data_IF_269569817120
#
_entry.id   IF_269569817120
#
_cell.length_a   1.000
_cell.length_b   1.000
_cell.length_c   1.000
_cell.angle_alpha   90.00
_cell.angle_beta   90.00
_cell.angle_gamma   90.00
#
_symmetry.space_group_name_H-M   'P 1'
#
loop_
_entity.id
_entity.type
_entity.pdbx_description
1 polymer ?
#
# COMPACT_ATOMS: atom_id res chain seq x y z
N UNK A 1 17.93 5.55 7.37
CA UNK A 1 17.74 4.62 6.65
C UNK A 1 17.49 5.65 4.91
N UNK A 2 18.07 4.99 4.21
CA UNK A 2 18.40 6.39 2.69
C UNK A 2 17.07 6.58 2.07
N UNK A 3 17.81 8.20 1.69
CA UNK A 3 17.22 8.92 0.93
C UNK A 3 16.44 8.44 -0.63
N UNK A 4 15.57 7.35 -0.02
CA UNK A 4 15.04 6.72 -1.57
C UNK A 4 13.60 6.76 -0.98
N UNK A 5 12.69 7.76 -1.87
CA UNK A 5 11.06 7.20 -1.48
C UNK A 5 10.73 5.98 -1.12
N UNK A 6 10.11 5.44 -0.47
CA UNK A 6 10.09 3.69 0.23
C UNK A 6 9.11 3.29 -0.66
N UNK A 7 8.71 3.59 -1.95
CA UNK A 7 8.00 3.01 -3.00
C UNK A 7 9.14 1.99 -4.00
N UNK A 8 10.21 3.68 -4.26
CA UNK A 8 11.40 3.01 -5.25
C UNK A 8 12.21 1.90 -4.36
N UNK A 9 12.78 1.92 -3.61
CA UNK A 9 13.50 1.06 -2.93
C UNK A 9 12.83 -0.13 -2.68
N UNK A 10 11.67 -0.26 -2.30
CA UNK A 10 10.87 -1.52 -2.43
C UNK A 10 10.73 -1.97 -3.45
N UNK A 11 10.90 -1.32 -4.51
CA UNK A 11 10.13 -1.55 -5.64
C UNK A 11 11.22 -2.02 -6.94
N UNK A 12 12.96 -1.45 -6.30
CA UNK A 12 13.96 -1.90 -7.14
C UNK A 12 14.45 -2.87 -6.66
N UNK A 13 14.77 -3.29 -5.32
CA UNK A 13 15.27 -4.42 -4.71
C UNK A 13 13.89 -5.76 -4.85
N UNK A 14 13.47 -5.14 -4.41
CA UNK A 14 11.60 -6.79 -4.11
C UNK A 14 11.08 -6.41 -5.63
N UNK A 15 10.35 -6.12 -5.99
CA UNK A 15 9.29 -5.83 -7.02
C UNK A 15 10.11 -5.99 -8.68
N UNK A 16 11.13 -5.64 -8.91
CA UNK A 16 12.02 -5.94 -10.19
C UNK A 16 12.64 -7.00 -10.52
N UNK A 17 13.39 -7.83 -9.82
CA UNK A 17 13.73 -8.95 -9.58
C UNK A 17 13.05 -10.14 -9.85
N UNK A 18 11.74 -9.98 -8.86
CA UNK A 18 10.95 -10.78 -8.69
C UNK A 18 9.72 -11.03 -9.97
N UNK A 19 9.55 -9.78 -10.59
CA UNK A 19 8.70 -9.56 -11.70
C UNK A 19 9.32 -9.70 -12.80
N UNK A 20 10.43 -9.87 -13.12
CA UNK A 20 11.61 -10.08 -13.96
C UNK A 20 11.90 -11.56 -14.54
N UNK A 21 11.48 -12.45 -12.87
CA UNK A 21 11.87 -13.74 -12.95
C UNK A 21 11.00 -14.50 -13.26
N UNK A 22 10.09 -14.12 -12.98
CA UNK A 22 8.48 -15.01 -12.92
C UNK A 22 7.92 -14.46 -14.41
N UNK A 23 7.64 -13.39 -14.40
CA UNK A 23 6.52 -12.94 -15.66
C UNK A 23 7.52 -12.54 -17.03
N UNK A 24 8.83 -12.93 -16.99
CA UNK A 24 10.06 -12.84 -18.13
C UNK A 24 9.86 -11.73 -18.27
N UNK A 25 10.98 -11.32 -19.46
CA UNK A 25 11.70 -9.46 -19.48
C UNK A 25 10.62 -8.77 -19.99
N UNK A 26 9.95 -8.91 -21.15
CA UNK A 26 9.06 -8.47 -21.11
C UNK A 26 7.14 -7.91 -20.94
N UNK A 27 7.18 -9.10 -20.18
CA UNK A 27 5.50 -8.92 -19.39
C UNK A 27 6.45 -7.64 -17.89
N UNK A 28 7.04 -8.63 -17.33
CA UNK A 28 7.85 -7.91 -16.15
C UNK A 28 7.98 -6.74 -16.29
N UNK A 29 8.83 -6.04 -17.20
CA UNK A 29 9.54 -5.12 -17.83
C UNK A 29 8.56 -4.18 -17.95
N UNK A 30 7.04 -4.10 -18.73
CA UNK A 30 5.72 -3.63 -18.74
C UNK A 30 5.22 -3.50 -17.36
N UNK A 31 5.20 -4.32 -16.39
CA UNK A 31 4.47 -4.22 -15.37
C UNK A 31 5.09 -3.36 -14.68
N UNK A 32 6.49 -3.27 -14.64
CA UNK A 32 7.69 -2.16 -13.85
C UNK A 32 7.45 -1.02 -14.30
N UNK A 33 7.41 -0.80 -15.29
CA UNK A 33 7.04 0.29 -15.79
C UNK A 33 5.83 1.12 -15.99
N UNK A 34 4.58 0.51 -15.54
CA UNK A 34 3.67 0.89 -15.64
C UNK A 34 3.57 1.37 -13.74
N UNK A 35 3.90 0.86 -12.93
CA UNK A 35 4.38 0.71 -11.31
C UNK A 35 4.70 2.08 -11.17
N UNK A 36 5.87 2.07 -12.18
CA UNK A 36 6.93 3.67 -11.81
C UNK A 36 6.16 4.18 -12.22
N UNK A 37 5.31 4.53 -13.04
CA UNK A 37 4.70 5.54 -13.76
C UNK A 37 3.57 6.57 -12.53
N UNK A 38 3.26 4.91 -12.04
CA UNK A 38 1.67 5.28 -10.91
C UNK A 38 2.64 5.85 -9.99
N UNK A 39 4.05 5.74 -9.33
CA UNK A 39 4.45 5.43 -8.35
C UNK A 39 4.76 7.29 -8.23
N UNK A 40 5.55 7.58 -9.51
CA UNK A 40 5.73 9.31 -9.99
C UNK A 40 4.25 10.08 -10.29
N UNK A 41 3.62 9.43 -10.92
CA UNK A 41 2.35 10.46 -10.44
C UNK A 41 1.95 10.61 -9.17
N UNK A 42 2.15 9.64 -8.34
CA UNK A 42 1.59 9.83 -6.80
C UNK A 42 2.37 10.88 -6.01
N UNK A 43 3.45 10.60 -6.16
CA UNK A 43 4.58 11.35 -5.66
C UNK A 43 4.57 12.95 -6.22
N UNK A 44 4.08 12.82 -7.31
CA UNK A 44 4.28 13.94 -7.78
C UNK A 44 3.06 15.16 -7.07
N UNK A 45 1.71 14.24 -7.84
CA UNK A 45 0.06 15.19 -6.66
C UNK A 45 0.97 15.36 -5.25
N UNK A 46 0.98 13.89 -4.25
CA UNK A 46 1.35 14.37 -3.56
C UNK A 46 1.69 15.17 -2.54
N UNK A 47 3.53 15.42 -2.95
CA UNK A 47 3.78 16.73 -2.80
C UNK A 47 3.20 17.87 -3.39
N UNK A 48 2.72 18.39 -4.12
CA UNK A 48 1.84 19.13 -4.37
C UNK A 48 0.71 19.26 -3.59
N UNK A 49 -0.05 18.59 -2.84
CA UNK A 49 -0.96 18.81 -2.37
C UNK A 49 -0.73 18.78 -0.73
N UNK A 50 -0.31 18.42 -0.30
CA UNK A 50 1.16 18.31 0.96
C UNK A 50 1.49 19.67 1.27
N UNK A 51 1.81 20.27 0.00
CA UNK A 51 2.39 21.61 0.17
C UNK A 51 1.28 22.48 0.25
N UNK A 52 0.39 22.25 -0.34
CA UNK A 52 -1.26 23.15 -0.35
C UNK A 52 -1.48 23.18 0.74
N UNK A 53 -1.70 21.92 1.90
CA UNK A 53 -2.09 21.15 2.79
C UNK A 53 -1.56 22.22 4.24
N UNK A 54 -0.03 22.05 4.11
CA UNK A 54 0.95 22.29 4.96
C UNK A 54 1.60 24.14 4.72
N UNK A 55 0.78 24.73 3.76
CA UNK A 55 1.85 25.97 3.45
C UNK A 55 0.75 27.10 4.36
N UNK A 56 1.03 27.03 5.82
CA UNK A 56 0.16 27.91 6.34
C UNK A 56 0.68 27.75 8.06
N UNK A 57 0.89 26.64 8.51
CA UNK A 57 0.93 26.72 10.08
C UNK A 57 2.14 25.72 10.69
N UNK A 58 3.19 25.98 9.93
CA UNK A 58 4.10 24.76 10.83
C UNK A 58 5.81 25.49 10.74
N UNK A 59 6.04 26.94 10.24
CA UNK A 59 7.85 27.28 9.94
C UNK A 59 7.57 28.04 11.08
N UNK A 60 7.28 28.28 12.52
CA UNK A 60 7.77 28.40 13.61
C UNK A 60 7.63 27.73 14.80
N UNK A 61 8.56 26.34 14.36
CA UNK A 61 9.01 25.75 15.26
C UNK A 61 10.04 26.98 16.11
N UNK A 62 9.55 27.57 17.02
CA UNK A 62 10.52 28.46 17.82
C UNK A 62 11.22 27.37 18.54
N UNK A 63 12.55 26.50 18.34
CA UNK A 63 13.42 26.10 19.31
C UNK A 63 13.73 27.08 20.46
N UNK A 64 13.01 27.52 21.48
CA UNK A 64 13.50 27.53 22.73
C UNK A 64 14.01 26.41 23.20
N UNK A 65 15.56 27.18 22.63
CA UNK A 65 16.83 26.28 23.52
C UNK A 65 17.05 26.78 24.59
N UNK A 66 16.13 26.07 25.58
CA UNK A 66 16.03 26.28 26.75
C UNK A 66 17.92 25.65 27.70
N UNK A 67 18.41 27.05 28.11
CA UNK A 67 19.68 27.31 28.30
C UNK A 67 19.62 26.72 30.16
N UNK A 68 20.44 25.19 30.08
CA UNK A 68 20.59 25.00 31.63
C UNK A 68 19.88 23.59 31.82
N UNK A 69 20.35 22.67 31.86
CA UNK A 69 20.13 21.38 33.06
C UNK A 69 21.29 20.26 32.42
N UNK A 70 22.55 20.78 33.14
CA UNK A 70 23.51 19.39 33.08
C UNK A 70 23.09 18.84 34.18
N UNK A 71 21.68 18.20 34.35
CA UNK A 71 21.21 17.45 35.65
C UNK A 71 21.00 16.26 35.04
N UNK A 72 21.54 14.95 35.21
CA UNK A 72 20.69 13.70 34.86
C UNK A 72 20.67 13.04 33.84
N UNK A 73 21.34 12.74 32.87
CA UNK A 73 21.34 11.97 31.52
C UNK A 73 20.22 10.87 32.10
N UNK A 74 20.65 9.95 33.14
CA UNK A 74 19.93 8.75 33.62
C UNK A 74 18.60 9.04 33.80
N UNK A 75 18.06 10.24 34.58
CA UNK A 75 17.02 10.57 34.43
C UNK A 75 15.76 11.23 33.62
N UNK A 76 16.78 11.95 32.16
CA UNK A 76 16.02 12.20 30.72
C UNK A 76 16.23 10.98 30.37
N UNK A 77 16.56 9.57 30.67
CA UNK A 77 16.46 8.51 29.39
C UNK A 77 15.76 7.67 30.36
N UNK A 78 15.49 7.84 31.69
CA UNK A 78 14.23 7.12 32.53
C UNK A 78 13.20 8.01 32.14
N UNK A 79 12.92 9.22 32.11
CA UNK A 79 11.54 9.92 31.56
C UNK A 79 11.26 9.62 30.41
N UNK A 80 12.28 9.74 29.63
CA UNK A 80 12.11 9.75 28.24
C UNK A 80 11.75 7.77 27.42
N UNK A 81 12.70 7.18 28.06
CA UNK A 81 12.24 5.53 28.36
C UNK A 81 10.54 5.28 28.77
N UNK A 82 10.50 5.78 29.89
CA UNK A 82 8.66 5.77 30.81
C UNK A 82 7.97 6.45 29.60
N UNK A 83 8.17 7.97 29.24
CA UNK A 83 7.20 8.76 27.89
C UNK A 83 7.26 7.50 26.80
N UNK A 84 8.39 7.26 26.20
CA UNK A 84 8.07 5.81 24.96
C UNK A 84 7.63 4.82 25.57
N UNK A 85 7.48 4.44 26.52
CA UNK A 85 7.03 3.16 26.51
C UNK A 85 5.12 3.38 26.92
N UNK A 86 4.80 4.38 28.01
CA UNK A 86 3.75 5.14 27.93
C UNK A 86 2.88 5.23 26.46
N UNK A 87 3.43 5.82 25.59
CA UNK A 87 2.95 6.19 24.47
C UNK A 87 3.00 5.26 23.85
N UNK A 88 4.02 4.05 23.51
CA UNK A 88 3.78 2.57 22.68
C UNK A 88 2.83 2.07 23.21
N UNK A 89 2.46 2.13 24.30
CA UNK A 89 1.24 1.15 25.02
C UNK A 89 0.29 1.46 24.48
N UNK A 90 0.04 3.15 25.02
CA UNK A 90 -1.41 3.84 24.27
C UNK A 90 -1.53 3.23 22.66
N UNK A 91 -0.71 2.95 22.02
CA UNK A 91 -0.26 3.10 20.20
C UNK A 91 -0.75 1.45 20.49
N UNK A 92 -0.04 0.20 20.88
CA UNK A 92 -0.66 -1.57 20.89
C UNK A 92 -2.03 -1.12 21.44
N UNK A 93 -2.43 -0.69 22.30
CA UNK A 93 -3.88 -0.45 22.74
C UNK A 93 -5.28 -0.07 21.58
N UNK A 94 -4.56 0.89 21.02
CA UNK A 94 -5.52 1.12 19.59
C UNK A 94 -4.98 0.39 18.29
N UNK A 95 -4.12 -0.32 18.04
CA UNK A 95 -3.48 -0.71 17.47
C UNK A 95 -3.84 -1.96 16.84
N UNK A 96 -3.74 -2.99 17.85
CA UNK A 96 -3.62 -4.29 18.01
C UNK A 96 -5.56 -4.47 18.39
N UNK A 97 -6.90 -4.05 18.56
CA UNK A 97 -7.99 -3.94 18.53
C UNK A 97 -8.30 -3.74 16.62
N UNK A 98 -8.13 -2.76 16.22
CA UNK A 98 -8.13 -2.11 15.08
C UNK A 98 -7.92 -2.76 14.03
N UNK A 99 -6.50 -3.17 14.28
CA UNK A 99 -5.81 -4.68 13.07
C UNK A 99 -6.66 -5.71 13.30
N UNK A 100 -7.24 -6.37 14.28
CA UNK A 100 -8.28 -7.39 14.70
C UNK A 100 -9.33 -7.43 14.17
N UNK A 101 -10.07 -6.15 14.26
CA UNK A 101 -11.57 -6.06 14.02
C UNK A 101 -11.12 -5.50 11.99
N UNK A 102 -10.12 -4.58 12.00
CA UNK A 102 -10.25 -4.75 10.34
C UNK A 102 -10.27 -6.06 9.32
N UNK A 103 -8.72 -6.98 10.27
CA UNK A 103 -9.04 -7.77 9.82
C UNK A 103 -10.24 -9.10 9.25
N UNK A 104 -10.72 -9.20 10.90
CA UNK A 104 -12.72 -9.71 10.25
C UNK A 104 -13.19 -9.20 9.78
N UNK A 105 -13.64 -7.77 9.25
CA UNK A 105 -14.32 -7.76 8.27
C UNK A 105 -13.51 -7.35 6.75
N UNK A 106 -12.32 -7.71 6.49
CA UNK A 106 -11.60 -8.14 5.52
C UNK A 106 -12.46 -9.64 4.91
N UNK A 107 -11.99 -10.21 6.24
CA UNK A 107 -12.70 -11.59 6.15
C UNK A 107 -14.06 -11.92 5.20
N UNK A 108 -14.68 -11.43 6.63
CA UNK A 108 -15.96 -11.81 6.54
C UNK A 108 -16.91 -10.66 5.15
N UNK A 109 -16.69 -9.44 4.71
CA UNK A 109 -17.64 -8.39 4.31
C UNK A 109 -16.82 -8.78 2.90
N UNK A 110 -15.21 -9.16 2.32
CA UNK A 110 -14.54 -8.71 1.40
C UNK A 110 -14.17 -10.01 1.06
N UNK A 111 -13.95 -10.81 1.45
CA UNK A 111 -13.23 -12.04 0.95
C UNK A 111 -14.75 -12.97 0.22
N UNK A 112 -15.42 -13.41 1.23
CA UNK A 112 -16.35 -14.89 1.21
C UNK A 112 -17.16 -13.83 -0.32
N UNK A 113 -17.93 -12.25 -0.11
CA UNK A 113 -18.82 -11.80 -1.52
C UNK A 113 -18.18 -12.08 -2.68
N UNK A 114 -16.44 -11.82 -3.01
CA UNK A 114 -15.51 -11.82 -3.94
C UNK A 114 -15.57 -13.49 -4.68
N UNK A 115 -15.43 -14.27 -3.63
CA UNK A 115 -15.75 -15.58 -4.06
C UNK A 115 -17.02 -16.43 -4.52
N UNK A 116 -18.08 -15.62 -4.01
CA UNK A 116 -19.43 -16.12 -4.40
C UNK A 116 -19.78 -15.27 -5.75
N UNK A 117 -19.43 -14.06 -6.14
CA UNK A 117 -19.86 -13.19 -7.37
C UNK A 117 -19.12 -13.37 -8.30
N UNK A 118 -17.83 -14.47 -7.86
CA UNK A 118 -16.28 -14.57 -9.40
C UNK A 118 -17.10 -13.95 -10.35
N UNK A 119 -17.59 -15.11 -10.72
CA UNK A 119 -17.80 -15.85 -11.91
C UNK A 119 -18.77 -14.43 -12.53
N UNK A 120 -19.52 -13.82 -12.00
CA UNK A 120 -20.50 -12.73 -12.70
C UNK A 120 -19.83 -11.38 -12.79
N UNK A 121 -18.49 -11.73 -12.17
CA UNK A 121 -17.82 -10.17 -12.58
C UNK A 121 -16.93 -10.39 -13.47
N UNK A 122 -16.87 -11.59 -13.69
CA UNK A 122 -14.89 -12.23 -14.47
C UNK A 122 -15.13 -12.35 -15.67
N UNK A 123 -16.28 -13.14 -16.01
CA UNK A 123 -17.06 -13.53 -17.20
C UNK A 123 -16.63 -12.43 -18.32
N UNK A 124 -17.30 -10.96 -18.35
CA UNK A 124 -17.22 -9.60 -18.58
C UNK A 124 -16.10 -9.10 -19.37
N UNK A 125 -14.38 -9.38 -17.93
CA UNK A 125 -13.45 -8.89 -18.60
C UNK A 125 -12.31 -10.47 -19.18
N UNK A 126 -13.07 -11.37 -19.66
CA UNK A 126 -12.07 -11.82 -20.69
C UNK A 126 -11.23 -13.02 -19.33
N UNK A 127 -11.22 -12.92 -18.22
CA UNK A 127 -11.02 -13.87 -17.58
C UNK A 127 -10.96 -15.47 -17.13
N UNK A 128 -10.17 -16.60 -17.12
CA UNK A 128 -10.56 -17.81 -16.92
C UNK A 128 -10.95 -17.37 -15.45
N UNK A 129 -11.33 -19.02 -15.07
CA UNK A 129 -11.66 -19.46 -13.99
C UNK A 129 -10.71 -19.60 -13.31
N UNK A 130 -8.89 -19.99 -13.65
CA UNK A 130 -7.59 -19.95 -13.22
C UNK A 130 -7.21 -18.62 -12.43
N UNK A 131 -7.67 -17.69 -12.99
CA UNK A 131 -7.57 -15.85 -12.70
C UNK A 131 -8.07 -16.02 -11.30
N UNK A 132 -9.12 -16.47 -10.52
CA UNK A 132 -9.49 -16.62 -9.09
C UNK A 132 -8.10 -16.47 -8.09
N UNK A 133 -7.39 -17.58 -8.15
CA UNK A 133 -5.89 -17.76 -7.88
C UNK A 133 -5.15 -16.83 -7.37
N UNK A 134 -5.04 -16.10 -8.78
CA UNK A 134 -4.15 -14.88 -8.37
C UNK A 134 -4.83 -13.91 -7.97
N UNK A 135 -6.43 -13.51 -7.53
CA UNK A 135 -7.04 -12.58 -6.23
C UNK A 135 -6.49 -13.10 -5.32
N UNK A 136 -6.91 -14.68 -4.96
CA UNK A 136 -6.86 -15.26 -3.44
C UNK A 136 -5.25 -14.80 -2.83
N UNK A 137 -3.99 -15.06 -3.59
CA UNK A 137 -2.91 -15.14 -3.66
C UNK A 137 -2.87 -13.62 -3.63
N UNK A 138 -3.13 -12.48 -3.82
CA UNK A 138 -3.07 -10.98 -3.35
C UNK A 138 -3.55 -11.12 -1.94
N UNK A 139 -4.98 -11.60 -1.59
CA UNK A 139 -5.04 -11.26 -0.03
C UNK A 139 -4.25 -11.83 0.72
N UNK A 140 -2.93 -12.52 0.37
CA UNK A 140 -1.78 -13.44 1.42
C UNK A 140 -0.72 -12.12 1.25
N UNK A 141 -0.75 -12.07 0.13
CA UNK A 141 0.36 -11.18 -0.42
C UNK A 141 0.80 -10.47 -1.92
N UNK A 142 1.17 -9.56 -1.79
CA UNK A 142 1.19 -8.69 -3.74
C UNK A 142 2.52 -9.91 -4.65
N UNK A 143 3.55 -10.60 -3.53
CA UNK A 143 4.17 -11.41 -4.53
C UNK A 143 3.39 -12.83 -4.79
N UNK A 144 2.85 -13.35 -3.47
CA UNK A 144 2.03 -14.63 -4.11
C UNK A 144 1.27 -14.63 -5.35
N UNK A 145 0.48 -13.56 -5.05
CA UNK A 145 -0.15 -12.84 -6.82
C UNK A 145 0.37 -12.99 -8.36
N UNK A 146 1.95 -12.29 -7.38
CA UNK A 146 2.92 -12.12 -8.87
C UNK A 146 3.10 -13.08 -9.49
N UNK A 147 3.77 -14.51 -8.56
CA UNK A 147 3.56 -15.95 -8.61
C UNK A 147 2.88 -16.80 -9.27
N UNK A 148 1.77 -16.48 -8.88
CA UNK A 148 0.45 -17.01 -9.43
C UNK A 148 0.23 -16.44 -10.72
N UNK A 149 0.35 -14.97 -11.29
CA UNK A 149 -0.31 -14.69 -12.45
C UNK A 149 1.01 -15.46 -13.48
N UNK A 150 2.17 -14.92 -13.05
CA UNK A 150 3.26 -15.89 -13.81
C UNK A 150 3.10 -17.08 -14.02
N UNK A 151 2.41 -17.78 -13.49
CA UNK A 151 2.50 -19.26 -13.44
C UNK A 151 1.59 -19.53 -14.64
N UNK A 152 0.39 -18.76 -14.30
CA UNK A 152 -0.85 -18.80 -15.55
C UNK A 152 -0.21 -18.08 -17.15
N UNK A 153 0.39 -17.31 -17.06
CA UNK A 153 1.00 -16.38 -17.95
C UNK A 153 2.04 -18.11 -18.72
N UNK A 154 3.07 -18.60 -17.82
CA UNK A 154 3.19 -19.83 -18.69
C UNK A 154 2.66 -20.74 -19.48
N UNK A 155 1.79 -20.85 -18.94
CA UNK A 155 0.70 -22.25 -19.24
C UNK A 155 -0.20 -21.77 -20.35
N UNK A 156 -0.40 -20.32 -20.75
CA UNK A 156 -1.05 -19.81 -21.54
C UNK A 156 -2.76 -19.91 -21.36
N UNK A 157 -2.70 -19.81 -19.87
CA UNK A 157 -4.00 -19.40 -19.44
C UNK A 157 -4.71 -18.18 -19.58
N UNK A 158 -3.48 -17.16 -19.30
CA UNK A 158 -3.30 -15.88 -19.68
C UNK A 158 -2.90 -15.17 -20.74
N UNK A 159 -3.49 -13.99 -21.49
CA UNK A 159 -2.70 -13.15 -22.53
C UNK A 159 -1.79 -12.33 -21.88
N UNK A 160 -0.99 -11.55 -21.98
CA UNK A 160 0.14 -10.66 -21.44
C UNK A 160 -0.72 -9.45 -21.13
N UNK A 161 -1.79 -9.16 -21.21
CA UNK A 161 -2.82 -8.01 -21.24
C UNK A 161 -4.11 -7.97 -20.12
N UNK A 162 -4.51 -9.43 -20.43
CA UNK A 162 -4.92 -9.57 -19.12
C UNK A 162 -4.25 -10.35 -17.83
N UNK A 163 -2.89 -10.75 -17.99
CA UNK A 163 -2.00 -10.86 -16.81
C UNK A 163 -1.59 -9.41 -16.34
N UNK A 164 -1.96 -8.62 -17.16
CA UNK A 164 -1.15 -7.06 -16.27
C UNK A 164 -2.34 -6.43 -15.82
N UNK A 165 -3.76 -7.05 -16.17
CA UNK A 165 -4.71 -6.11 -15.64
C UNK A 165 -5.49 -6.83 -14.68
N UNK A 166 -5.24 -8.49 -14.79
CA UNK A 166 -5.19 -8.92 -13.35
C UNK A 166 -4.07 -8.71 -11.95
N UNK A 167 -3.02 -8.53 -12.35
CA UNK A 167 -1.81 -7.84 -11.17
C UNK A 167 -2.45 -6.72 -10.85
N UNK A 168 -2.75 -5.63 -11.44
CA UNK A 168 -3.01 -4.57 -10.93
C UNK A 168 -4.63 -4.54 -10.26
N UNK A 169 -5.72 -5.32 -10.69
CA UNK A 169 -6.74 -5.73 -9.68
C UNK A 169 -6.59 -6.33 -8.53
N UNK A 170 -5.62 -7.21 -8.96
CA UNK A 170 -4.82 -7.78 -7.44
C UNK A 170 -4.05 -7.05 -6.60
N UNK A 171 -3.16 -5.75 -6.97
CA UNK A 171 -3.02 -4.68 -6.18
C UNK A 171 -4.27 -3.98 -5.57
N UNK A 172 -5.45 -3.63 -6.28
CA UNK A 172 -5.92 -2.71 -5.79
C UNK A 172 -6.84 -3.39 -4.74
N UNK A 173 -7.25 -4.94 -4.78
CA UNK A 173 -7.59 -5.51 -3.72
C UNK A 173 -6.58 -5.75 -2.49
N UNK A 174 -5.42 -6.00 -2.42
CA UNK A 174 -4.75 -6.20 -1.64
C UNK A 174 -4.10 -4.96 -0.88
N UNK A 175 -3.90 -3.71 -1.38
CA UNK A 175 -3.92 -2.37 -0.98
C UNK A 175 -4.85 -1.68 0.15
N UNK A 176 -6.11 -1.97 -1.22
CA UNK A 176 -7.71 -1.38 0.26
C UNK A 176 -7.21 -2.47 1.71
N UNK A 177 -7.02 -3.54 1.61
CA UNK A 177 -6.79 -4.33 2.52
C UNK A 177 -5.67 -4.18 3.63
N UNK A 178 -4.53 -3.95 2.87
CA UNK A 178 -3.27 -3.72 3.59
C UNK A 178 -4.06 -1.64 4.35
N UNK A 179 -4.63 -0.62 3.62
CA UNK A 179 -5.04 0.16 3.56
C UNK A 179 -5.48 0.18 5.34
N UNK A 180 -7.00 -0.27 5.39
CA UNK A 180 -7.49 -0.94 6.70
C UNK A 180 -6.63 -1.57 7.70
N UNK A 181 -5.59 -2.88 7.80
CA UNK A 181 -4.99 -3.43 8.55
C UNK A 181 -3.70 -2.31 9.25
N UNK A 182 -3.06 -1.95 8.50
CA UNK A 182 -1.78 -1.08 8.48
C UNK A 182 -1.72 0.59 8.06
N UNK A 183 -2.59 0.78 7.42
CA UNK A 183 -2.42 2.28 6.92
C UNK A 183 -3.17 2.83 7.72
N UNK A 184 -4.36 3.21 8.37
CA UNK A 184 -5.23 3.64 9.15
C UNK A 184 -4.52 3.77 10.36
N UNK A 185 -4.47 2.43 11.15
CA UNK A 185 -4.16 2.28 12.60
C UNK A 185 -2.26 3.10 12.52
N UNK A 186 -1.67 3.16 11.71
CA UNK A 186 -0.16 3.83 11.62
C UNK A 186 -0.30 5.18 11.64
N UNK A 187 -1.43 5.62 10.18
CA UNK A 187 -1.29 6.91 10.73
C UNK A 187 -1.78 7.52 11.65
N UNK A 188 -2.63 7.41 12.30
CA UNK A 188 -3.90 7.70 13.17
C UNK A 188 -2.51 7.56 14.39
N UNK A 189 -1.99 6.94 14.87
CA UNK A 189 -0.86 6.67 15.99
C UNK A 189 0.24 7.63 15.64
N UNK A 190 0.80 7.89 14.27
CA UNK A 190 1.45 8.94 13.88
C UNK A 190 1.13 10.42 14.21
N UNK A 191 -0.24 10.95 13.36
CA UNK A 191 -0.51 12.36 13.41
C UNK A 191 -1.94 12.62 14.57
N UNK A 192 -2.01 11.21 14.78
CA UNK A 192 -3.35 11.19 15.80
C UNK A 192 -4.83 11.85 15.34
N UNK A 193 -5.78 11.39 15.60
CA UNK A 193 -7.07 12.04 15.81
C UNK A 193 -7.29 11.48 13.98
N UNK A 194 -8.08 13.06 13.56
CA UNK A 194 -8.92 13.07 12.40
C UNK A 194 -7.85 13.47 11.14
N UNK A 195 -6.14 13.58 11.46
CA UNK A 195 -5.55 14.48 11.06
C UNK A 195 -4.81 13.10 10.18
N UNK A 196 -4.79 12.00 11.41
CA UNK A 196 -4.23 10.89 10.49
C UNK A 196 -5.07 9.91 9.64
N UNK A 197 -6.44 9.86 9.72
CA UNK A 197 -7.40 9.62 8.86
C UNK A 197 -7.35 10.67 7.78
N UNK A 198 -7.30 11.63 7.44
CA UNK A 198 -7.29 12.59 6.08
C UNK A 198 -5.98 12.12 5.54
N UNK A 199 -4.73 12.34 5.71
CA UNK A 199 -3.66 11.50 5.32
C UNK A 199 -3.66 10.20 4.97
N UNK A 200 -4.04 9.35 5.56
CA UNK A 200 -4.48 7.66 5.45
C UNK A 200 -5.69 8.06 3.73
N UNK A 201 -6.43 8.57 4.10
CA UNK A 201 -7.49 8.87 3.39
C UNK A 201 -6.88 9.43 1.58
N UNK A 202 -6.17 10.25 1.71
CA UNK A 202 -5.50 10.96 0.68
C UNK A 202 -4.08 10.10 0.15
N UNK A 203 -3.60 9.85 0.89
CA UNK A 203 -2.33 8.37 0.12
C UNK A 203 -3.07 7.56 -0.38
N UNK A 204 -4.27 6.52 0.00
CA UNK A 204 -5.00 5.91 -0.51
C UNK A 204 -5.44 5.77 -2.04
N UNK A 205 -6.16 6.97 -1.39
CA UNK A 205 -7.19 7.58 -2.81
C UNK A 205 -5.85 7.88 -3.98
N UNK A 206 -4.76 8.76 -3.80
CA UNK A 206 -3.99 8.88 -4.63
C UNK A 206 -3.89 7.61 -5.41
N UNK A 207 -2.74 6.66 -4.65
CA UNK A 207 -2.32 5.25 -5.14
C UNK A 207 -3.48 4.83 -5.90
N UNK A 208 -5.35 4.63 -5.72
CA UNK A 208 -5.84 4.12 -6.41
C UNK A 208 -6.53 4.15 -7.15
N UNK A 209 -6.18 6.25 -7.68
CA UNK A 209 -6.84 6.73 -8.89
C UNK A 209 -4.84 6.34 -10.03
N UNK A 210 -4.59 6.54 -9.69
CA UNK A 210 -2.96 6.05 -10.45
C UNK A 210 -3.34 4.00 -10.57
N UNK A 211 -3.79 3.22 -10.12
CA UNK A 211 -4.34 2.15 -10.20
C UNK A 211 -5.13 2.10 -11.31
N UNK A 212 -6.31 2.62 -11.00
CA UNK A 212 -7.55 2.77 -11.91
C UNK A 212 -7.30 3.50 -13.29
N UNK A 213 -6.75 4.15 -13.16
CA UNK A 213 -6.02 4.75 -14.81
C UNK A 213 -4.60 4.09 -15.28
N UNK A 214 -4.26 3.08 -14.87
CA UNK A 214 -3.44 1.78 -15.33
C UNK A 214 -4.35 1.08 -16.14
N UNK A 215 -5.24 0.45 -15.27
CA UNK A 215 -6.80 -0.48 -15.25
C UNK A 215 -7.20 -0.02 -16.85
N UNK A 216 -7.38 1.45 -16.53
CA UNK A 216 -8.07 2.00 -17.86
C UNK A 216 -7.75 2.04 -19.01
N UNK A 217 -5.91 2.30 -19.21
CA UNK A 217 -5.21 2.14 -20.03
C UNK A 217 -4.78 1.24 -20.20
N UNK A 218 -4.88 -0.03 -19.76
CA UNK A 218 -4.90 -1.18 -20.27
C UNK A 218 -5.93 -2.11 -20.51
N UNK A 219 -7.03 -1.29 -20.13
CA UNK A 219 -8.28 -2.31 -20.71
C UNK A 219 -9.00 -1.50 -22.16
N UNK A 220 -7.79 -0.42 -22.67
CA UNK A 220 -8.41 0.22 -23.66
C UNK A 220 -7.60 -1.02 -24.82
N UNK A 221 -6.35 -1.22 -24.72
CA UNK A 221 -5.38 -2.23 -25.04
C UNK A 221 -5.98 -4.09 -25.25
N UNK A 222 -6.85 -4.05 -24.82
CA UNK A 222 -7.86 -5.13 -24.34
C UNK A 222 -8.66 -5.13 -25.99
#
# INVERSE_FOLDING_TARGET
MGFIPKGLNSMLIFSLPVALSVLGPQTGGLYVCLDLLANFFVAGIGILAARRLLSAKALTLECEEDPEQWYGWVAILKTGLKECLSSSINIIKVLVPTIFLAQLAIEYVLVLPIVERYNSLVEPLGFSSSSLIVLMASLVSQSAALVASGTLLREGSLSIVSCLLLLFIARFLHLGIGCFRIGVPTNISYFQGSLGLRITAMEYSLIEVANIMILFLLFLFL
#
